data_IF_439901187358
#
_entry.id   IF_439901187358
#
_cell.length_a   1.000
_cell.length_b   1.000
_cell.length_c   1.000
_cell.angle_alpha   90.00
_cell.angle_beta   90.00
_cell.angle_gamma   90.00
#
_symmetry.space_group_name_H-M   'P 1'
#
loop_
_entity.id
_entity.type
_entity.pdbx_description
1 polymer ?
#
# COMPACT_ATOMS: atom_id res chain seq x y z
N UNK A 1 24.80 -25.45 6.46
CA UNK A 1 24.93 -24.78 7.57
C UNK A 1 23.38 -24.07 7.52
N UNK A 2 22.40 -24.03 8.56
CA UNK A 2 21.36 -23.03 8.14
C UNK A 2 20.93 -21.81 9.13
N UNK A 3 22.57 -21.92 10.20
CA UNK A 3 22.81 -20.79 11.02
C UNK A 3 23.21 -20.02 9.99
N UNK A 4 24.23 -20.28 9.11
CA UNK A 4 24.42 -19.29 7.88
C UNK A 4 23.75 -19.19 6.49
N UNK A 5 22.79 -20.15 6.72
CA UNK A 5 21.42 -19.59 5.16
C UNK A 5 20.58 -18.02 6.23
N UNK A 6 20.26 -18.41 7.29
CA UNK A 6 19.33 -17.62 7.83
C UNK A 6 19.73 -16.44 8.02
N UNK A 7 21.11 -16.41 8.18
CA UNK A 7 21.72 -15.19 8.87
C UNK A 7 22.07 -14.25 7.23
N UNK A 8 22.00 -14.71 5.99
CA UNK A 8 21.97 -14.47 4.77
C UNK A 8 21.11 -12.72 4.59
N UNK A 9 20.18 -12.84 5.27
CA UNK A 9 19.47 -11.50 4.49
C UNK A 9 19.74 -9.99 5.55
N UNK A 10 20.03 -10.73 6.57
CA UNK A 10 20.65 -9.43 7.88
C UNK A 10 21.99 -9.46 7.37
N UNK A 11 23.19 -10.28 6.81
CA UNK A 11 24.36 -9.81 6.40
C UNK A 11 24.31 -9.04 4.85
N UNK A 12 23.48 -9.45 4.01
CA UNK A 12 23.13 -8.81 3.17
C UNK A 12 22.60 -7.06 3.38
N UNK A 13 21.89 -6.70 4.21
CA UNK A 13 21.32 -5.60 4.57
C UNK A 13 22.57 -4.71 5.09
N UNK A 14 23.23 -5.53 6.25
CA UNK A 14 24.60 -4.26 6.83
C UNK A 14 25.74 -4.30 5.80
N UNK A 15 25.87 -5.42 4.74
CA UNK A 15 26.64 -5.22 3.66
C UNK A 15 26.26 -4.21 3.00
N UNK A 16 25.00 -4.27 2.29
CA UNK A 16 24.39 -2.77 1.38
C UNK A 16 24.40 -1.08 2.59
N UNK A 17 24.05 -1.31 3.70
CA UNK A 17 24.20 -0.05 4.43
C UNK A 17 25.51 0.44 4.74
N UNK A 18 26.82 -0.76 4.72
CA UNK A 18 27.72 0.03 5.29
C UNK A 18 28.65 0.55 3.79
N UNK A 19 28.12 -0.49 2.72
CA UNK A 19 28.52 0.20 1.30
C UNK A 19 27.98 1.50 1.13
N UNK A 20 26.72 1.47 0.99
CA UNK A 20 25.88 2.70 1.09
C UNK A 20 26.23 4.34 1.63
N UNK A 21 26.64 4.31 2.97
CA UNK A 21 27.26 5.13 4.18
C UNK A 21 28.61 5.17 4.07
N UNK A 22 29.91 4.41 3.90
CA UNK A 22 31.01 4.62 3.47
C UNK A 22 31.71 5.23 2.27
N UNK A 23 30.94 4.69 0.77
CA UNK A 23 30.72 5.44 -0.61
C UNK A 23 29.92 6.38 -0.89
N UNK A 24 28.89 6.58 -0.20
CA UNK A 24 27.89 7.59 -1.06
C UNK A 24 27.24 8.98 -0.05
N UNK A 25 27.41 8.40 1.72
CA UNK A 25 27.03 9.17 2.76
C UNK A 25 25.69 8.49 2.65
N UNK A 26 24.59 9.43 3.87
CA UNK A 26 23.61 9.07 3.76
C UNK A 26 22.88 10.14 3.01
N UNK A 27 21.74 9.42 2.28
CA UNK A 27 21.11 10.09 0.95
C UNK A 27 19.83 11.30 2.44
N UNK A 28 19.43 11.86 2.05
CA UNK A 28 18.74 12.65 3.17
C UNK A 28 17.39 11.53 3.20
N UNK A 29 16.92 10.75 2.50
CA UNK A 29 16.07 10.07 2.09
C UNK A 29 16.08 9.25 3.77
N UNK A 30 17.17 8.71 3.68
CA UNK A 30 17.71 7.41 5.23
C UNK A 30 17.57 8.03 6.02
N UNK A 31 18.06 9.56 6.33
CA UNK A 31 18.47 10.52 7.42
C UNK A 31 16.71 10.46 7.87
N UNK A 32 15.68 10.89 7.04
CA UNK A 32 14.29 10.80 7.67
C UNK A 32 14.04 9.70 8.12
N UNK A 33 13.91 8.34 8.01
CA UNK A 33 13.84 7.23 8.12
C UNK A 33 14.73 6.58 9.69
N UNK A 34 15.80 7.35 9.85
CA UNK A 34 16.45 7.09 10.69
C UNK A 34 15.68 7.84 11.92
N UNK A 35 15.00 9.29 11.88
CA UNK A 35 14.60 9.77 12.20
C UNK A 35 13.22 9.54 12.76
N UNK A 36 12.56 8.90 11.38
CA UNK A 36 11.48 7.86 12.10
C UNK A 36 11.53 6.87 13.28
N UNK A 37 12.23 6.03 12.38
CA UNK A 37 12.42 4.74 13.85
C UNK A 37 13.13 5.16 14.99
N UNK A 38 13.79 6.42 14.80
CA UNK A 38 13.51 7.00 16.82
C UNK A 38 12.68 7.59 17.41
N UNK A 39 11.58 7.46 16.39
CA UNK A 39 10.30 8.29 17.11
C UNK A 39 8.81 6.81 17.09
N UNK A 40 9.55 5.48 16.87
CA UNK A 40 8.67 4.12 17.16
C UNK A 40 7.87 4.17 18.31
N UNK A 41 6.27 4.03 18.49
CA UNK A 41 5.53 4.22 19.45
C UNK A 41 5.25 2.73 19.32
N UNK A 42 4.74 1.98 20.16
CA UNK A 42 4.40 0.54 20.49
C UNK A 42 3.13 0.60 19.99
N UNK A 43 2.01 1.39 20.12
CA UNK A 43 0.83 1.54 19.57
C UNK A 43 0.92 1.55 17.83
N UNK A 44 1.58 2.25 16.95
CA UNK A 44 1.63 3.06 15.93
C UNK A 44 2.34 0.93 15.41
N UNK A 45 3.16 0.88 15.99
CA UNK A 45 4.14 -1.04 15.63
C UNK A 45 3.05 -1.84 15.26
N UNK A 46 2.17 -2.05 16.52
CA UNK A 46 1.22 -3.17 17.13
C UNK A 46 0.27 -2.77 15.85
N UNK A 47 -0.40 -1.45 15.32
CA UNK A 47 -1.44 -0.66 14.42
C UNK A 47 -0.60 -1.71 12.81
N UNK A 48 0.54 -1.15 12.59
CA UNK A 48 1.32 -1.44 11.56
C UNK A 48 1.70 -2.92 11.22
N UNK A 49 1.85 -3.77 12.33
CA UNK A 49 1.95 -4.86 11.84
C UNK A 49 0.49 -5.57 11.69
N UNK A 50 -0.54 -5.30 12.66
CA UNK A 50 -1.71 -5.91 12.44
C UNK A 50 -2.23 -5.35 11.02
N UNK A 51 -2.55 -4.20 10.66
CA UNK A 51 -2.44 -4.32 8.88
C UNK A 51 -1.86 -5.02 8.04
N UNK A 52 -0.16 -4.73 8.49
CA UNK A 52 0.42 -5.58 7.56
C UNK A 52 -0.04 -7.02 7.54
N UNK A 53 -0.38 -7.55 8.22
CA UNK A 53 -0.58 -8.99 8.16
C UNK A 53 -1.83 -9.68 7.57
N UNK A 54 -2.93 -8.54 8.11
CA UNK A 54 -4.38 -8.45 7.48
C UNK A 54 -4.57 -8.51 5.93
N UNK A 55 -2.95 -7.18 5.46
CA UNK A 55 -2.95 -7.37 3.70
C UNK A 55 -2.08 -8.36 3.55
N UNK A 56 -1.07 -9.37 4.23
CA UNK A 56 -0.43 -10.32 3.42
C UNK A 56 -1.64 -11.85 3.56
N UNK A 57 -2.61 -11.52 4.82
CA UNK A 57 -3.52 -12.83 4.91
C UNK A 57 -4.64 -12.65 3.03
N UNK A 58 -5.03 -11.37 3.22
CA UNK A 58 -5.43 -10.82 2.10
C UNK A 58 -4.73 -11.66 0.38
N UNK A 59 -3.75 -10.88 0.26
CA UNK A 59 -3.31 -11.13 -0.96
C UNK A 59 -2.76 -12.55 -0.92
N UNK A 60 -2.46 -13.63 0.14
CA UNK A 60 -2.29 -15.32 0.05
C UNK A 60 -3.29 -15.82 0.46
N UNK A 61 -4.74 -15.29 0.42
CA UNK A 61 -5.68 -15.83 0.47
C UNK A 61 -5.91 -17.21 -0.12
N UNK A 62 -5.65 -17.14 -1.26
CA UNK A 62 -5.81 -18.36 -2.38
C UNK A 62 -4.93 -19.66 -1.25
N UNK A 63 -3.43 -19.15 -1.39
CA UNK A 63 -2.67 -19.93 -0.65
C UNK A 63 -3.03 -20.79 0.56
N UNK A 64 -3.73 -19.76 1.87
CA UNK A 64 -4.31 -20.14 2.83
C UNK A 64 -5.29 -21.12 2.69
N UNK A 65 -6.04 -20.68 1.64
CA UNK A 65 -7.19 -22.07 1.61
C UNK A 65 -6.50 -23.32 0.74
N UNK A 66 -5.67 -23.50 0.12
CA UNK A 66 -4.74 -24.05 -0.45
C UNK A 66 -4.11 -25.43 0.83
N UNK A 67 -3.56 -24.59 1.69
CA UNK A 67 -2.93 -25.34 2.54
C UNK A 67 -3.27 -25.21 4.01
N UNK A 68 -5.13 -24.69 3.94
CA UNK A 68 -5.80 -24.81 4.94
C UNK A 68 -6.02 -26.57 5.51
N UNK A 69 -6.38 -27.08 5.11
CA UNK A 69 -6.37 -28.58 5.91
C UNK A 69 -5.78 -29.10 6.27
N UNK A 70 -4.95 -29.21 5.56
CA UNK A 70 -3.09 -29.36 6.08
C UNK A 70 -2.79 -29.00 7.68
N UNK A 71 -2.61 -27.64 7.38
CA UNK A 71 -2.82 -26.50 8.78
C UNK A 71 -3.44 -26.76 9.85
N UNK A 72 -4.83 -27.04 9.44
CA UNK A 72 -5.79 -26.99 10.61
C UNK A 72 -5.74 -28.56 11.14
N UNK A 73 -5.44 -29.54 10.64
CA UNK A 73 -5.51 -30.22 10.90
C UNK A 73 -4.17 -31.08 11.91
N UNK A 74 -2.60 -30.41 11.17
CA UNK A 74 -1.07 -30.38 12.06
C UNK A 74 -1.43 -29.65 13.47
N UNK A 75 -1.75 -28.42 12.70
CA UNK A 75 -1.56 -27.04 14.00
C UNK A 75 -2.80 -26.20 14.32
N UNK A 76 -3.82 -27.00 14.66
CA UNK A 76 -5.41 -26.52 15.20
C UNK A 76 -5.39 -24.97 16.18
N UNK A 77 -4.79 -25.98 17.29
CA UNK A 77 -4.84 -24.61 18.02
C UNK A 77 -3.91 -23.57 17.91
N UNK A 78 -2.51 -23.22 16.74
CA UNK A 78 -2.59 -21.97 16.52
C UNK A 78 -3.03 -21.17 15.73
N UNK A 79 -3.76 -22.32 14.54
CA UNK A 79 -4.84 -21.30 13.86
C UNK A 79 -5.93 -20.62 14.40
N UNK A 80 -6.39 -21.51 15.22
CA UNK A 80 -7.28 -20.76 16.10
C UNK A 80 -7.16 -19.88 17.06
N UNK A 81 -5.80 -19.70 17.78
CA UNK A 81 -5.46 -18.70 18.51
C UNK A 81 -5.04 -17.35 17.58
N UNK A 82 -4.45 -17.52 16.36
CA UNK A 82 -4.18 -16.70 15.41
C UNK A 82 -5.21 -15.70 15.02
N UNK A 83 -6.51 -16.71 14.40
CA UNK A 83 -7.34 -16.15 14.08
C UNK A 83 -8.46 -15.63 14.70
N UNK A 84 -8.72 -16.16 16.30
CA UNK A 84 -8.94 -15.38 16.85
C UNK A 84 -8.58 -14.00 18.13
N UNK A 85 -7.27 -13.79 17.67
CA UNK A 85 -6.74 -12.78 17.99
C UNK A 85 -6.42 -11.77 17.51
N UNK A 86 -6.40 -11.99 15.94
CA UNK A 86 -6.50 -11.07 15.00
C UNK A 86 -8.44 -10.67 14.63
N UNK A 87 -9.24 -11.31 15.04
CA UNK A 87 -10.40 -11.03 14.89
C UNK A 87 -10.71 -10.48 15.93
N UNK A 88 -10.34 -10.30 17.40
CA UNK A 88 -10.21 -9.60 17.94
C UNK A 88 -10.02 -8.38 17.80
N UNK A 89 -8.62 -8.23 17.38
CA UNK A 89 -7.93 -6.62 17.16
C UNK A 89 -8.71 -6.42 15.70
N UNK A 90 -9.06 -6.74 14.94
CA UNK A 90 -10.33 -6.30 14.06
C UNK A 90 -11.55 -5.65 14.25
N UNK A 91 -11.82 -5.86 15.11
CA UNK A 91 -13.11 -5.64 15.57
C UNK A 91 -13.03 -4.26 16.88
N UNK A 92 -11.89 -4.80 17.71
CA UNK A 92 -11.35 -3.20 18.68
C UNK A 92 -11.23 -2.20 17.84
N UNK A 93 -10.46 -2.51 16.51
CA UNK A 93 -10.19 -1.08 15.20
C UNK A 93 -11.15 -1.04 15.00
N UNK A 94 -12.50 -1.76 14.66
CA UNK A 94 -13.39 -1.57 14.15
C UNK A 94 -14.70 -0.79 14.74
N UNK A 95 -14.44 -1.23 16.26
CA UNK A 95 -15.17 -0.25 17.07
C UNK A 95 -14.28 0.89 17.75
N UNK A 96 -12.92 1.28 17.34
CA UNK A 96 -12.71 2.33 17.59
C UNK A 96 -12.42 3.76 16.44
N UNK A 97 -12.60 3.13 15.04
CA UNK A 97 -12.33 3.86 14.05
C UNK A 97 -13.42 3.78 12.98
N UNK A 98 -14.41 2.78 13.21
CA UNK A 98 -14.98 2.05 12.19
C UNK A 98 -14.70 1.36 10.70
N UNK A 99 -13.68 1.00 11.25
CA UNK A 99 -12.78 0.94 10.05
C UNK A 99 -12.38 -0.95 9.38
N UNK A 100 -12.86 -1.14 8.43
CA UNK A 100 -12.65 -2.66 7.69
C UNK A 100 -11.49 -2.60 6.82
N UNK A 101 -11.32 -3.98 6.18
CA UNK A 101 -10.71 -3.87 4.74
C UNK A 101 -11.24 -2.75 3.88
N UNK A 102 -10.80 -1.75 3.36
CA UNK A 102 -9.05 -1.94 3.40
C UNK A 102 -8.85 -0.98 4.74
N UNK A 103 -7.67 -1.57 5.26
CA UNK A 103 -7.19 -0.89 6.67
C UNK A 103 -6.55 0.29 5.85
N UNK A 104 -5.30 0.37 4.83
CA UNK A 104 -4.78 1.41 4.34
C UNK A 104 -5.28 1.81 2.85
N UNK A 105 -5.14 3.22 3.06
CA UNK A 105 -6.05 4.22 2.37
C UNK A 105 -4.93 4.00 0.84
N UNK A 106 -4.10 3.58 0.52
CA UNK A 106 -2.89 3.68 -0.06
C UNK A 106 -2.94 2.94 -1.38
N UNK A 107 -2.52 2.15 -1.71
CA UNK A 107 -2.79 1.51 -3.29
C UNK A 107 -3.67 0.60 -3.66
N UNK A 108 -4.40 -0.15 -2.26
CA UNK A 108 -5.32 -1.15 -2.65
C UNK A 108 -6.54 -0.26 -1.40
N UNK A 109 -7.33 0.50 -2.11
CA UNK A 109 -8.51 1.16 -1.38
C UNK A 109 -9.75 1.34 -1.93
N UNK A 110 -10.76 0.74 -1.74
CA UNK A 110 -12.01 1.25 -2.95
C UNK A 110 -12.40 0.59 -4.10
N UNK A 111 -11.81 -0.29 -4.44
CA UNK A 111 -11.44 -1.03 -5.33
C UNK A 111 -11.25 -0.34 -6.72
N UNK A 112 -9.84 0.74 -6.15
CA UNK A 112 -9.04 1.05 -7.20
C UNK A 112 -7.43 0.49 -6.74
N UNK A 113 -6.68 1.11 -7.95
CA UNK A 113 -5.01 0.44 -7.37
C UNK A 113 -4.65 1.97 -7.68
N UNK A 114 -3.17 1.86 -6.75
CA UNK A 114 -2.25 3.66 -6.69
C UNK A 114 -3.17 4.30 -6.38
N UNK A 115 -1.44 4.99 -5.29
CA UNK A 115 -2.00 6.55 -4.58
C UNK A 115 -2.76 7.59 -5.73
N UNK A 116 -4.31 7.63 -5.24
CA UNK A 116 -4.74 9.13 -5.86
C UNK A 116 -4.33 10.37 -5.33
N UNK A 117 -3.32 10.56 -5.60
CA UNK A 117 -2.17 11.87 -5.43
C UNK A 117 -3.06 13.61 -6.02
N UNK A 118 -4.25 13.31 -6.53
CA UNK A 118 -4.58 14.53 -6.53
C UNK A 118 -5.63 15.19 -5.50
N UNK A 119 -5.66 16.74 -5.48
CA UNK A 119 -5.78 17.84 -4.38
C UNK A 119 -7.19 17.11 -3.81
N UNK A 120 -7.93 16.36 -4.85
CA UNK A 120 -9.38 16.75 -3.70
C UNK A 120 -9.39 15.44 -3.17
N UNK A 121 -8.64 14.26 -3.29
CA UNK A 121 -8.15 12.87 -2.73
C UNK A 121 -7.52 13.00 -2.02
N UNK A 122 -6.54 13.41 -1.94
CA UNK A 122 -5.44 12.68 -1.09
C UNK A 122 -5.33 14.60 -0.22
N UNK A 123 -5.64 15.20 -0.71
CA UNK A 123 -4.98 16.84 0.29
C UNK A 123 -6.09 17.17 0.65
N UNK A 124 -7.97 16.98 0.50
CA UNK A 124 -9.07 17.61 0.87
C UNK A 124 -9.73 16.81 1.42
N UNK A 125 -8.78 15.07 1.74
CA UNK A 125 -9.91 14.15 1.87
C UNK A 125 -11.17 13.69 1.55
N UNK A 126 -11.23 14.02 0.03
CA UNK A 126 -12.76 13.97 -0.38
C UNK A 126 -12.68 12.24 -0.82
N UNK A 127 -14.08 11.99 0.01
CA UNK A 127 -14.43 10.77 -0.61
C UNK A 127 -14.44 10.53 -2.16
N UNK A 128 -13.47 9.21 -2.13
CA UNK A 128 -12.87 8.63 -3.48
C UNK A 128 -14.73 8.17 -4.38
N UNK A 129 -14.08 8.55 -5.56
CA UNK A 129 -15.78 8.60 -6.29
C UNK A 129 -16.64 7.30 -6.50
N UNK A 130 -15.88 5.86 -6.29
CA UNK A 130 -16.14 4.77 -6.09
C UNK A 130 -15.22 4.78 -4.40
N UNK A 131 -16.46 3.98 -3.62
CA UNK A 131 -16.62 3.69 -2.20
C UNK A 131 -17.23 1.81 -2.34
N UNK A 132 -15.96 0.94 -1.58
CA UNK A 132 -16.79 0.36 -1.23
C UNK A 132 -18.29 0.17 0.34
N UNK A 133 -18.85 -0.37 -0.02
CA UNK A 133 -19.87 -0.22 1.40
C UNK A 133 -19.81 -1.44 2.19
N UNK A 134 -20.31 -1.84 3.63
CA UNK A 134 -19.79 -3.01 4.16
C UNK A 134 -20.04 -4.57 3.83
N UNK A 135 -21.15 -4.37 2.68
CA UNK A 135 -21.05 -5.57 2.10
C UNK A 135 -19.83 -6.61 1.67
N UNK A 136 -19.36 -5.47 1.14
CA UNK A 136 -17.96 -5.83 0.84
C UNK A 136 -16.40 -5.95 1.58
N UNK A 137 -16.79 -4.59 1.95
CA UNK A 137 -15.34 -4.23 3.44
C UNK A 137 -15.75 -5.44 4.80
N UNK A 138 -16.27 -6.10 4.95
CA UNK A 138 -16.71 -7.12 5.76
C UNK A 138 -16.45 -8.50 5.64
N UNK A 139 -16.77 -8.96 4.72
CA UNK A 139 -16.51 -10.55 3.84
C UNK A 139 -14.83 -10.13 3.82
N UNK A 140 -14.55 -9.35 3.13
CA UNK A 140 -12.86 -9.40 2.59
C UNK A 140 -11.98 -9.33 3.79
N UNK A 141 -12.82 -8.17 5.38
CA UNK A 141 -12.07 -8.08 6.84
C UNK A 141 -12.06 -9.37 6.61
N UNK A 142 -13.29 -10.44 7.33
CA UNK A 142 -13.21 -12.01 7.36
C UNK A 142 -12.27 -13.08 6.54
N UNK A 143 -11.95 -12.55 5.69
CA UNK A 143 -11.32 -13.29 4.38
C UNK A 143 -9.52 -13.67 4.83
N UNK A 144 -9.76 -11.97 5.11
CA UNK A 144 -8.63 -11.25 5.53
C UNK A 144 -7.71 -12.07 6.70
N UNK A 145 -8.47 -11.98 7.99
CA UNK A 145 -8.02 -12.13 9.11
C UNK A 145 -8.05 -14.11 9.21
N UNK A 146 -8.90 -14.78 8.58
CA UNK A 146 -9.21 -16.13 8.14
C UNK A 146 -7.73 -16.68 7.76
N UNK A 147 -7.41 -15.94 6.73
CA UNK A 147 -6.00 -16.36 6.01
C UNK A 147 -4.82 -16.09 6.51
N UNK A 148 -4.48 -15.21 6.91
CA UNK A 148 -3.46 -14.81 7.67
C UNK A 148 -3.57 -15.63 9.38
N UNK A 149 -4.85 -15.86 9.80
CA UNK A 149 -4.75 -17.36 11.02
C UNK A 149 -4.27 -18.46 10.26
N UNK A 150 -4.31 -18.85 9.25
CA UNK A 150 -4.26 -20.03 8.77
C UNK A 150 -2.41 -20.51 8.36
N UNK A 151 -2.57 -18.72 7.62
CA UNK A 151 -0.73 -18.76 7.53
C UNK A 151 -0.02 -18.80 8.45
N UNK A 152 -0.32 -17.92 9.80
CA UNK A 152 0.27 -17.91 10.65
C UNK A 152 0.64 -19.70 11.46
N UNK A 153 -0.53 -20.65 11.16
CA UNK A 153 -0.54 -21.75 11.62
C UNK A 153 0.40 -22.50 11.10
N UNK A 154 0.38 -21.63 9.71
CA UNK A 154 1.36 -22.49 8.52
C UNK A 154 2.72 -22.40 9.09
N UNK A 155 3.23 -21.30 8.99
CA UNK A 155 4.68 -20.98 9.53
C UNK A 155 5.05 -21.72 10.22
N UNK A 156 4.51 -21.71 11.77
CA UNK A 156 4.57 -22.75 12.61
C UNK A 156 5.19 -23.88 12.43
N UNK A 157 4.76 -24.70 11.01
CA UNK A 157 5.09 -25.77 10.73
C UNK A 157 6.81 -25.64 10.38
N UNK A 158 7.01 -24.55 9.47
CA UNK A 158 8.79 -24.36 9.55
C UNK A 158 9.58 -24.74 10.47
N UNK A 159 9.06 -23.81 11.59
CA UNK A 159 10.44 -24.43 13.04
C UNK A 159 10.79 -25.06 13.18
N UNK A 160 10.43 -26.00 13.24
CA UNK A 160 11.50 -27.50 12.97
C UNK A 160 12.35 -27.80 11.93
N UNK A 161 11.72 -27.28 10.78
CA UNK A 161 12.59 -26.94 9.48
C UNK A 161 13.26 -26.13 9.46
N UNK A 162 13.80 -25.36 10.62
CA UNK A 162 14.47 -23.52 10.29
C UNK A 162 16.26 -24.89 10.54
N UNK A 163 16.13 -25.82 11.01
CA UNK A 163 17.47 -26.88 11.02
C UNK A 163 18.02 -27.27 9.39
N UNK A 164 17.22 -27.12 8.55
CA UNK A 164 17.37 -27.33 7.11
C UNK A 164 17.85 -25.31 6.58
N UNK A 165 18.96 -25.54 5.70
CA UNK A 165 19.37 -24.03 5.07
C UNK A 165 17.80 -23.21 4.02
N UNK A 166 17.16 -23.89 3.75
CA UNK A 166 16.35 -23.77 2.70
C UNK A 166 15.36 -22.83 3.60
N UNK A 167 14.53 -23.82 4.15
CA UNK A 167 13.31 -23.41 5.24
C UNK A 167 14.11 -21.80 5.91
N UNK A 168 14.90 -22.47 6.59
CA UNK A 168 15.75 -21.01 7.36
C UNK A 168 15.78 -19.86 6.75
N UNK A 169 16.68 -19.64 5.20
CA UNK A 169 16.87 -18.64 4.55
C UNK A 169 15.27 -18.09 4.34
N UNK A 170 14.48 -18.92 3.82
CA UNK A 170 13.18 -18.59 3.30
C UNK A 170 12.23 -17.79 4.73
N UNK A 171 12.18 -18.46 5.77
CA UNK A 171 11.52 -17.75 6.90
C UNK A 171 11.94 -17.02 7.69
N UNK A 172 13.48 -16.89 7.66
CA UNK A 172 14.21 -15.21 8.25
C UNK A 172 14.06 -14.33 7.72
N UNK A 173 13.76 -14.69 6.30
CA UNK A 173 13.90 -13.27 5.02
C UNK A 173 12.70 -13.06 5.20
N UNK A 174 11.47 -13.67 4.89
CA UNK A 174 10.16 -13.21 5.15
C UNK A 174 9.47 -12.56 6.44
N UNK A 175 10.79 -13.22 7.64
CA UNK A 175 10.77 -12.28 9.03
C UNK A 175 11.09 -11.03 8.64
N UNK A 176 12.25 -10.86 8.02
CA UNK A 176 12.92 -9.67 8.45
C UNK A 176 12.39 -8.78 7.08
N UNK A 177 12.31 -9.13 6.56
CA UNK A 177 11.70 -7.92 5.24
C UNK A 177 10.43 -7.35 5.83
N UNK A 178 9.46 -8.56 6.55
CA UNK A 178 8.26 -7.60 7.70
C UNK A 178 8.60 -6.78 8.17
N UNK A 179 9.55 -6.98 8.98
CA UNK A 179 10.00 -6.29 9.86
C UNK A 179 10.57 -4.89 9.63
N UNK A 180 10.93 -5.05 8.88
CA UNK A 180 11.97 -4.07 8.10
C UNK A 180 10.70 -3.06 7.36
N UNK A 181 9.32 -3.94 7.31
CA UNK A 181 8.17 -2.64 6.73
C UNK A 181 7.63 -1.88 7.97
N UNK A 182 8.00 -2.86 9.14
CA UNK A 182 7.28 -1.84 10.16
C UNK A 182 8.32 -0.56 10.93
N UNK A 183 9.37 -0.33 10.28
CA UNK A 183 9.88 0.84 10.57
C UNK A 183 9.46 2.00 9.76
N UNK A 184 8.51 2.28 8.97
CA UNK A 184 7.56 2.87 8.44
C UNK A 184 5.87 3.26 8.81
N UNK A 185 6.47 3.57 10.15
CA UNK A 185 4.87 3.25 11.08
C UNK A 185 3.99 5.03 10.90
N UNK A 186 4.72 5.60 10.65
CA UNK A 186 3.77 7.09 10.04
C UNK A 186 3.41 6.66 8.62
N UNK A 187 4.26 6.22 7.97
CA UNK A 187 3.31 6.08 6.40
C UNK A 187 3.70 4.87 5.87
N UNK A 188 2.89 3.92 6.49
CA UNK A 188 2.56 2.26 6.25
C UNK A 188 2.38 2.40 5.19
N UNK A 189 2.69 1.63 3.77
CA UNK A 189 2.14 1.65 2.68
C UNK A 189 2.42 -0.02 2.08
N UNK A 190 0.72 -0.62 2.07
CA UNK A 190 0.53 -1.49 1.37
C UNK A 190 2.22 -2.70 0.54
N UNK A 191 2.18 -1.30 -0.44
CA UNK A 191 3.43 -2.12 -1.36
C UNK A 191 4.86 -2.52 -0.88
N UNK A 192 4.98 -1.84 0.44
CA UNK A 192 5.77 -2.70 1.32
C UNK A 192 6.23 -4.17 1.39
N UNK A 193 4.69 -4.88 1.69
CA UNK A 193 4.60 -6.00 1.27
C UNK A 193 5.29 -7.00 -0.17
N UNK A 194 5.30 -6.33 -1.40
CA UNK A 194 5.52 -6.37 -2.05
C UNK A 194 6.90 -7.32 -1.86
N UNK A 195 8.11 -7.35 -1.48
CA UNK A 195 9.09 -7.78 -1.05
C UNK A 195 8.74 -8.93 -0.17
N UNK A 196 8.24 -9.04 0.75
CA UNK A 196 7.35 -10.04 1.68
C UNK A 196 7.16 -10.80 1.12
N UNK A 197 6.08 -10.86 -0.20
CA UNK A 197 4.98 -11.97 -0.66
C UNK A 197 6.03 -13.16 -0.99
N UNK A 198 7.04 -12.79 -2.34
CA UNK A 198 7.80 -14.20 -2.27
C UNK A 198 8.13 -15.42 -1.72
N UNK A 199 9.00 -14.48 -0.14
CA UNK A 199 9.34 -15.73 0.67
C UNK A 199 7.86 -16.30 1.57
N UNK A 200 7.44 -14.88 1.90
CA UNK A 200 6.38 -15.51 2.91
C UNK A 200 5.62 -16.68 2.05
N UNK A 201 5.28 -16.64 0.67
CA UNK A 201 4.67 -17.77 -0.07
C UNK A 201 5.48 -19.28 0.01
N UNK A 202 6.92 -19.00 -0.12
CA UNK A 202 7.80 -19.89 -0.18
C UNK A 202 7.57 -20.82 1.34
N UNK A 203 7.70 -19.85 1.94
CA UNK A 203 8.01 -20.68 3.52
C UNK A 203 6.72 -21.04 4.18
N UNK A 204 5.53 -20.83 3.64
CA UNK A 204 4.19 -21.75 3.45
C UNK A 204 4.28 -22.98 2.76
N UNK A 205 4.65 -23.11 1.42
CA UNK A 205 4.83 -23.75 0.49
C UNK A 205 6.08 -25.39 0.82
N UNK A 206 6.64 -24.77 1.54
CA UNK A 206 7.39 -25.69 2.70
C UNK A 206 6.93 -26.54 3.87
N UNK A 207 6.17 -25.32 4.39
CA UNK A 207 6.10 -25.95 5.82
C UNK A 207 4.68 -26.46 5.92
N UNK A 208 3.61 -26.48 4.58
CA UNK A 208 2.35 -27.44 4.31
C UNK A 208 2.58 -28.12 3.24
N UNK A 209 1.38 -28.97 3.25
CA UNK A 209 1.19 -29.57 2.38
C UNK A 209 0.02 -28.14 1.04
N UNK A 210 0.13 -27.94 0.25
CA UNK A 210 -0.12 -27.46 -0.71
C UNK A 210 -1.42 -28.01 -1.59
N UNK A 211 -2.95 -28.18 -1.55
CA UNK A 211 -3.78 -28.88 -2.29
C UNK A 211 -4.56 -27.30 -2.73
N UNK A 212 -4.52 -27.54 -4.26
CA UNK A 212 -5.03 -26.60 -4.81
C UNK A 212 -7.50 -27.03 -4.53
N UNK A 213 -8.05 -26.02 -4.39
CA UNK A 213 -9.13 -26.12 -4.73
C UNK A 213 -9.52 -25.17 -5.72
N UNK A 214 -11.31 -25.75 -6.38
CA UNK A 214 -11.79 -24.56 -6.76
C UNK A 214 -11.88 -23.29 -6.29
N UNK A 215 -11.91 -23.27 -5.12
CA UNK A 215 -12.11 -21.76 -4.12
C UNK A 215 -11.39 -21.45 -4.38
N UNK A 216 -9.78 -21.95 -4.16
CA UNK A 216 -8.25 -21.17 -3.98
C UNK A 216 -7.64 -20.85 -5.55
N UNK A 217 -8.14 -21.73 -6.53
CA UNK A 217 -8.48 -21.54 -8.14
C UNK A 217 -9.02 -19.86 -8.38
N UNK A 218 -10.29 -19.31 -7.83
CA UNK A 218 -11.62 -19.15 -7.96
C UNK A 218 -10.61 -17.76 -7.05
N UNK A 219 -10.00 -17.80 -6.39
CA UNK A 219 -9.51 -16.38 -5.75
C UNK A 219 -8.89 -15.96 -6.10
N UNK A 220 -7.65 -16.88 -7.23
CA UNK A 220 -6.73 -16.75 -7.74
C UNK A 220 -6.68 -15.84 -8.94
N UNK A 221 -8.26 -16.01 -9.66
CA UNK A 221 -8.56 -15.89 -10.93
C UNK A 221 -8.99 -14.51 -10.62
N UNK A 222 -9.88 -14.10 -9.30
CA UNK A 222 -10.07 -12.87 -8.68
C UNK A 222 -9.39 -12.07 -8.49
N UNK A 223 -7.86 -12.41 -8.04
CA UNK A 223 -7.13 -11.36 -7.78
C UNK A 223 -6.24 -10.96 -9.16
N UNK A 224 -5.82 -12.05 -10.24
CA UNK A 224 -5.42 -12.04 -10.98
C UNK A 224 -5.71 -10.65 -11.97
N UNK A 225 -7.46 -10.92 -12.04
CA UNK A 225 -8.54 -9.93 -12.22
C UNK A 225 -8.27 -9.10 -11.96
N UNK A 226 -8.41 -8.66 -10.55
CA UNK A 226 -8.02 -7.44 -9.92
C UNK A 226 -6.95 -6.98 -9.92
N UNK A 227 -5.67 -7.15 -10.08
CA UNK A 227 -4.73 -6.46 -10.97
C UNK A 227 -4.27 -5.80 -11.63
N UNK A 228 -5.02 -6.83 -12.77
CA UNK A 228 -4.78 -6.40 -13.81
C UNK A 228 -5.91 -5.62 -14.59
N UNK A 229 -7.11 -5.06 -14.25
CA UNK A 229 -8.27 -4.30 -14.20
C UNK A 229 -8.03 -3.16 -13.54
N UNK A 230 -7.46 -3.42 -12.44
CA UNK A 230 -7.17 -1.81 -11.44
C UNK A 230 -5.71 -1.62 -12.03
N UNK A 231 -4.95 -2.39 -12.53
CA UNK A 231 -3.22 -1.12 -12.93
C UNK A 231 -3.89 -0.97 -14.33
N UNK A 232 -4.61 -1.38 -15.07
CA UNK A 232 -5.58 -0.51 -16.20
C UNK A 232 -6.01 0.58 -15.84
N UNK A 233 -7.07 0.69 -14.81
CA UNK A 233 -7.38 2.07 -15.20
C UNK A 233 -6.99 2.87 -14.06
N UNK A 234 -5.43 2.62 -13.39
CA UNK A 234 -4.67 3.34 -12.81
C UNK A 234 -3.67 3.99 -13.96
N UNK A 235 -3.14 3.32 -14.99
CA UNK A 235 -3.04 4.10 -16.19
C UNK A 235 -3.75 4.66 -16.66
N UNK A 236 -4.50 4.47 -16.63
CA UNK A 236 -5.43 5.15 -17.77
C UNK A 236 -6.24 6.16 -17.27
N UNK A 237 -6.39 6.69 -15.87
CA UNK A 237 -6.59 7.88 -15.30
C UNK A 237 -5.51 8.64 -15.00
N UNK A 238 -4.06 7.91 -15.20
CA UNK A 238 -3.21 8.90 -15.29
C UNK A 238 -2.70 9.58 -16.75
N UNK A 239 -3.18 8.40 -17.84
CA UNK A 239 -3.15 8.67 -19.29
C UNK A 239 -4.20 10.16 -19.50
N UNK A 240 -4.93 10.16 -18.92
CA UNK A 240 -6.39 11.35 -18.90
C UNK A 240 -5.63 12.21 -17.91
N UNK A 241 -4.97 12.61 -17.08
CA UNK A 241 -4.03 13.44 -16.39
C UNK A 241 -3.47 14.16 -17.05
N UNK A 242 -2.48 13.19 -17.64
CA UNK A 242 -1.27 14.03 -18.04
C UNK A 242 -1.58 14.07 -19.46
N UNK A 243 -2.77 13.90 -20.06
CA UNK A 243 -3.16 14.48 -21.58
C UNK A 243 -3.76 15.66 -21.15
N UNK A 244 -4.41 16.22 -20.15
CA UNK A 244 -4.92 17.17 -19.74
C UNK A 244 -4.19 18.15 -19.41
N UNK A 245 -2.78 17.41 -18.48
CA UNK A 245 -1.69 18.50 -18.28
C UNK A 245 -1.00 18.90 -19.56
N UNK A 246 -0.34 17.77 -20.00
CA UNK A 246 0.42 18.41 -21.38
C UNK A 246 -0.35 19.57 -22.43
N UNK A 247 -1.87 19.10 -22.59
CA UNK A 247 -2.59 20.47 -23.06
C UNK A 247 -2.50 21.78 -22.59
N UNK A 248 -2.71 21.98 -21.26
CA UNK A 248 -2.52 23.11 -20.55
C UNK A 248 -1.29 23.78 -20.86
N UNK A 249 0.07 22.51 -20.73
CA UNK A 249 1.30 23.48 -20.58
C UNK A 249 1.58 24.14 -22.14
N UNK A 250 1.12 23.07 -23.20
CA UNK A 250 1.35 23.96 -24.77
C UNK A 250 0.45 25.02 -24.79
N UNK A 251 -0.39 25.58 -23.93
CA UNK A 251 -0.69 26.72 -24.26
C UNK A 251 -0.05 27.78 -23.56
N UNK A 252 1.28 27.25 -22.99
CA UNK A 252 2.35 28.53 -22.30
C UNK A 252 2.19 28.70 -21.01
N UNK A 253 1.67 27.77 -20.37
CA UNK A 253 1.59 27.74 -19.07
C UNK A 253 2.52 26.97 -18.30
N UNK A 254 3.35 27.90 -17.35
CA UNK A 254 4.05 27.29 -16.53
C UNK A 254 3.94 26.33 -15.27
N UNK A 255 4.88 25.25 -15.43
CA UNK A 255 4.37 23.66 -14.65
C UNK A 255 4.04 24.72 -12.65
N UNK A 256 4.90 26.02 -12.45
CA UNK A 256 4.88 26.73 -11.32
C UNK A 256 2.80 27.37 -10.90
N UNK A 257 2.64 27.36 -11.98
CA UNK A 257 1.37 27.77 -11.89
C UNK A 257 0.00 26.27 -11.68
N UNK A 258 0.87 25.23 -11.74
CA UNK A 258 0.04 24.00 -11.76
C UNK A 258 0.26 23.17 -10.33
N UNK A 259 -1.07 22.44 -9.71
CA UNK A 259 -1.49 21.26 -8.74
C UNK A 259 -1.49 20.13 -10.03
N UNK A 260 -0.82 19.68 -10.05
CA UNK A 260 -0.92 18.75 -11.07
C UNK A 260 -0.77 17.06 -10.25
N UNK A 261 -0.68 17.25 -9.17
CA UNK A 261 -0.80 16.19 -8.30
C UNK A 261 0.59 15.65 -7.91
N UNK A 262 1.06 14.37 -7.04
CA UNK A 262 2.57 14.35 -6.48
C UNK A 262 3.58 14.55 -7.57
N UNK A 263 3.52 13.41 -8.56
CA UNK A 263 4.08 13.31 -9.61
C UNK A 263 4.84 14.54 -10.31
N UNK A 264 3.69 14.46 -10.82
CA UNK A 264 3.78 15.93 -12.23
C UNK A 264 4.90 17.06 -11.01
N UNK A 265 4.81 17.63 -9.87
CA UNK A 265 5.15 18.41 -9.36
C UNK A 265 6.02 18.27 -9.06
N UNK A 266 6.76 17.03 -8.76
CA UNK A 266 7.63 16.27 -8.33
C UNK A 266 8.85 16.46 -9.48
N UNK A 267 8.29 15.72 -10.89
CA UNK A 267 8.79 16.29 -12.22
C UNK A 267 9.60 17.14 -12.27
N UNK A 268 8.69 18.10 -12.58
CA UNK A 268 8.61 19.47 -12.88
C UNK A 268 9.51 20.41 -12.06
N UNK A 269 9.57 20.56 -10.39
CA UNK A 269 9.74 21.13 -9.79
C UNK A 269 10.27 21.21 -8.51
N UNK A 270 10.38 19.75 -8.41
CA UNK A 270 11.69 19.06 -6.95
C UNK A 270 12.69 19.57 -7.07
N UNK A 271 13.56 19.39 -7.90
CA UNK A 271 15.16 19.94 -8.28
C UNK A 271 15.09 21.21 -8.29
N UNK A 272 14.24 21.87 -8.62
CA UNK A 272 14.82 23.53 -8.77
C UNK A 272 14.07 23.79 -7.35
N UNK A 273 13.21 23.12 -6.71
CA UNK A 273 13.24 23.88 -5.47
C UNK A 273 13.85 23.29 -4.17
N UNK A 274 14.28 22.24 -4.50
CA UNK A 274 15.44 21.87 -3.58
C UNK A 274 14.84 21.67 -2.03
N UNK A 275 13.61 21.22 -1.87
CA UNK A 275 12.89 21.58 -0.61
C UNK A 275 12.19 19.62 -0.85
N UNK A 276 11.75 19.53 0.49
CA UNK A 276 10.93 18.26 0.58
C UNK A 276 10.20 18.77 1.78
N UNK A 277 8.93 17.97 1.33
CA UNK A 277 7.64 18.43 2.58
C UNK A 277 8.03 17.66 4.29
N UNK A 278 7.94 18.66 4.93
CA UNK A 278 8.09 17.98 6.01
C UNK A 278 6.81 17.25 6.50
N UNK A 279 7.02 16.17 7.20
CA UNK A 279 5.67 15.20 8.62
C UNK A 279 4.96 16.35 8.99
N UNK A 280 5.08 17.87 9.31
CA UNK A 280 3.84 18.41 9.72
C UNK A 280 3.62 19.36 8.69
N UNK A 281 3.64 19.33 7.15
CA UNK A 281 2.97 19.47 5.87
C UNK A 281 2.14 18.48 5.63
N UNK A 282 2.95 17.15 5.32
CA UNK A 282 1.93 15.68 4.82
C UNK A 282 1.17 15.18 5.85
N UNK A 283 -0.14 16.02 5.76
CA UNK A 283 -1.38 15.61 6.35
C UNK A 283 -2.37 15.56 5.19
N UNK A 284 -3.20 14.92 5.18
CA UNK A 284 -4.41 14.91 4.70
C UNK A 284 -5.47 15.66 5.36
N UNK A 285 -6.88 16.19 4.84
CA UNK A 285 -7.80 17.03 5.09
C UNK A 285 -7.21 18.21 5.76
N UNK A 286 -6.37 18.89 4.61
CA UNK A 286 -6.34 20.48 4.55
C UNK A 286 -7.34 21.30 4.56
N UNK A 287 -7.14 22.49 5.16
CA UNK A 287 -8.15 23.37 4.62
C UNK A 287 -8.19 23.76 2.95
N UNK A 288 -9.27 24.04 2.73
CA UNK A 288 -9.30 24.20 1.05
C UNK A 288 -8.48 25.60 0.44
N UNK A 289 -8.50 26.44 1.45
CA UNK A 289 -7.74 27.40 1.25
C UNK A 289 -5.51 27.31 1.19
N UNK A 290 -5.78 26.42 1.65
CA UNK A 290 -4.12 25.78 1.45
C UNK A 290 -4.00 25.09 0.30
N UNK A 291 -2.82 25.57 -0.26
CA UNK A 291 -2.05 24.57 -0.92
C UNK A 291 -1.63 23.07 -1.14
N UNK A 292 -1.64 22.49 -2.16
CA UNK A 292 -0.80 21.41 -1.59
C UNK A 292 0.59 20.90 -1.76
N UNK A 293 0.69 20.45 -0.38
CA UNK A 293 1.80 20.24 0.50
C UNK A 293 3.07 19.90 -0.23
N UNK A 294 3.46 19.45 -1.37
CA UNK A 294 3.83 19.11 -2.33
C UNK A 294 4.68 19.96 -2.99
N UNK A 295 5.52 20.24 -4.45
CA UNK A 295 5.99 20.75 -5.10
C UNK A 295 4.93 21.70 -5.58
N UNK A 296 4.24 22.17 -5.09
CA UNK A 296 3.26 23.43 -5.74
C UNK A 296 3.75 25.22 -5.05
N UNK A 297 3.84 25.98 -6.41
CA UNK A 297 4.01 26.52 -6.04
C UNK A 297 2.85 27.92 -6.32
N UNK A 298 2.10 27.90 -7.12
CA UNK A 298 0.57 28.56 -7.15
C UNK A 298 -0.12 26.80 -7.68
N UNK A 299 -1.32 27.29 -7.41
CA UNK A 299 -2.52 26.22 -7.79
C UNK A 299 -3.29 26.87 -8.83
N UNK A 300 -2.88 28.00 -9.42
CA UNK A 300 -4.31 28.65 -10.17
C UNK A 300 -4.69 27.63 -11.48
N UNK A 301 -3.96 26.30 -11.64
CA UNK A 301 -4.28 25.24 -12.49
C UNK A 301 -4.56 23.76 -11.19
N UNK A 302 -5.18 22.88 -11.46
CA UNK A 302 -5.51 21.87 -10.36
C UNK A 302 -5.85 20.60 -11.28
N UNK A 303 -5.55 19.63 -11.57
CA UNK A 303 -5.80 18.46 -11.72
C UNK A 303 -6.71 17.67 -10.60
N UNK A 304 -7.88 16.85 -10.82
CA UNK A 304 -9.07 16.49 -9.80
C UNK A 304 -9.84 15.43 -10.38
N UNK A 305 -10.40 14.39 -9.58
CA UNK A 305 -11.25 13.57 -10.38
C UNK A 305 -12.21 14.30 -10.50
N UNK A 306 -12.76 15.69 -9.80
CA UNK A 306 -14.48 16.42 -9.71
C UNK A 306 -14.02 18.17 -9.47
N UNK A 307 -15.22 18.52 -9.67
CA UNK A 307 -15.08 19.75 -9.37
C UNK A 307 -14.56 20.51 -8.02
N UNK A 308 -14.08 21.59 -7.83
CA UNK A 308 -13.69 22.21 -6.78
C UNK A 308 -14.19 23.79 -6.56
N UNK A 309 -14.90 23.94 -5.76
CA UNK A 309 -15.16 25.39 -4.69
C UNK A 309 -13.92 25.89 -5.71
N UNK A 310 -14.29 27.05 -6.25
CA UNK A 310 -13.60 28.38 -6.62
C UNK A 310 -12.69 28.42 -7.66
N UNK A 311 -13.14 27.07 -8.36
CA UNK A 311 -12.71 26.65 -9.81
C UNK A 311 -13.41 26.72 -10.86
N UNK A 312 -13.11 27.07 -12.20
CA UNK A 312 -14.12 26.20 -13.14
C UNK A 312 -13.14 25.37 -14.02
N UNK A 313 -14.21 24.59 -14.39
CA UNK A 313 -13.66 23.58 -15.25
C UNK A 313 -12.91 23.84 -16.69
N UNK A 314 -11.68 23.83 -16.81
CA UNK A 314 -10.49 24.50 -17.79
C UNK A 314 -10.85 23.33 -18.85
N UNK A 315 -10.41 22.12 -18.62
CA UNK A 315 -11.13 20.80 -19.45
C UNK A 315 -11.43 19.47 -18.57
N UNK A 316 -12.15 18.77 -19.17
CA UNK A 316 -12.60 17.22 -19.13
C UNK A 316 -11.98 16.22 -19.75
N UNK A 317 -11.09 15.35 -18.99
CA UNK A 317 -10.56 14.22 -20.04
C UNK A 317 -10.78 12.81 -19.39
N UNK A 318 -12.14 11.99 -20.34
CA UNK A 318 -12.57 11.18 -20.11
C UNK A 318 -11.60 9.64 -20.24
N UNK A 319 -11.89 8.64 -19.34
CA UNK A 319 -11.09 7.55 -19.34
C UNK A 319 -11.97 6.49 -19.00
N UNK A 320 -11.57 5.23 -19.49
CA UNK A 320 -12.28 4.13 -19.31
C UNK A 320 -11.83 2.93 -17.79
N UNK A 321 -12.72 2.56 -17.14
CA UNK A 321 -12.50 1.71 -16.23
C UNK A 321 -13.16 0.08 -16.53
N UNK A 322 -12.26 -0.47 -15.58
CA UNK A 322 -12.55 -2.04 -16.10
C UNK A 322 -12.90 -2.30 -14.64
N UNK A 323 -12.43 -1.92 -13.58
CA UNK A 323 -12.78 -2.73 -12.07
C UNK A 323 -14.27 -2.55 -11.65
N UNK A 324 -14.77 -1.08 -11.81
CA UNK A 324 -15.91 -0.50 -12.40
C UNK A 324 -16.02 -0.57 -13.28
N UNK A 325 -16.38 -1.10 -13.90
CA UNK A 325 -17.16 -0.68 -15.80
C UNK A 325 -17.85 0.83 -15.89
N UNK A 326 -16.87 1.53 -16.67
CA UNK A 326 -17.48 2.37 -17.17
C UNK A 326 -16.76 3.59 -17.44
N UNK A 327 -17.18 4.90 -17.24
CA UNK A 327 -16.35 6.13 -17.62
C UNK A 327 -15.94 6.97 -16.86
N UNK A 328 -14.42 7.07 -16.49
CA UNK A 328 -14.55 8.18 -15.34
C UNK A 328 -13.87 9.30 -16.15
N UNK A 329 -13.88 10.55 -15.17
CA UNK A 329 -12.75 11.56 -15.52
C UNK A 329 -11.78 12.03 -15.18
N UNK A 330 -10.66 12.82 -15.37
CA UNK A 330 -10.21 13.85 -14.80
C UNK A 330 -10.25 15.22 -15.20
N UNK A 331 -10.54 15.86 -14.08
CA UNK A 331 -10.66 17.66 -14.83
C UNK A 331 -9.56 18.21 -14.72
N UNK A 332 -9.12 19.33 -15.67
CA UNK A 332 -8.09 20.59 -15.16
C UNK A 332 -9.35 21.65 -14.82
N UNK A 333 -8.91 22.22 -13.54
CA UNK A 333 -9.55 23.09 -12.97
C UNK A 333 -9.20 24.29 -13.31
N UNK A 334 -9.27 25.74 -13.74
CA UNK A 334 -8.97 27.10 -13.42
C UNK A 334 -9.51 27.90 -12.39
N UNK A 335 -8.43 28.22 -11.38
CA UNK A 335 -8.93 28.84 -10.22
C UNK A 335 -10.22 30.64 -10.59
N UNK A 336 -11.25 30.56 -9.96
CA UNK A 336 -11.91 31.68 -10.80
C UNK A 336 -11.50 33.01 -10.25
N UNK A 337 -11.46 33.90 -11.55
CA UNK A 337 -11.45 35.23 -10.63
C UNK A 337 -12.43 35.29 -10.87
N UNK A 338 -13.06 35.77 -9.19
CA UNK A 338 -13.23 36.69 -8.12
C UNK A 338 -13.78 38.06 -8.32
#
# INVERSE_FOLDING_TARGET
DALAAGAIPLLVAVAFHVWLFAWHGAPGGMESKLSEARRLDVRGLVNCAFRGLEYLGLLLAPLALAVRRDVVTRHPRMAGAACTTLATLAALLYLREGAAMFYLTNVMYDLGLGASSLRDTLFLALRPPVQLGPILTLPLTLLATMAAGILAGAWTGVWPRLREPVPAFLAFSAAFLFLGTLLHTRYYFDRYLLVVLPFAIAAACVSARVQASGVSLALTAVLAWYAVAGTHDYLAWNRARYAGLAALTDTGVSPQAIDGGMEFNAWHLAAELGTWPTDAQARPGQPATTKSWWWVVDDRFVASFRPLPGYAIWRAIPYRRWLVPGTGRVVILERSTS
#
